data_IF_199125479565
#
_entry.id   IF_199125479565
#
_cell.length_a   1.000
_cell.length_b   1.000
_cell.length_c   1.000
_cell.angle_alpha   90.00
_cell.angle_beta   90.00
_cell.angle_gamma   90.00
#
_symmetry.space_group_name_H-M   'P 1'
#
loop_
_entity.id
_entity.type
_entity.pdbx_description
1 polymer ?
#
# COMPACT_ATOMS: atom_id res chain seq x y z
N UNK A 1 -6.37 1.06 -61.43
CA UNK A 1 -7.36 1.09 -61.16
C UNK A 1 -7.26 2.39 -59.66
N UNK A 2 -7.06 3.53 -59.90
CA UNK A 2 -7.12 4.49 -58.86
C UNK A 2 -7.59 4.76 -57.96
N UNK A 3 -7.13 3.95 -56.83
CA UNK A 3 -8.00 4.48 -55.36
C UNK A 3 -9.14 5.94 -55.10
N UNK A 4 -10.26 5.48 -55.25
CA UNK A 4 -10.77 6.79 -54.90
C UNK A 4 -10.92 6.75 -53.24
N UNK A 5 -10.30 7.92 -53.17
CA UNK A 5 -10.53 8.57 -51.61
C UNK A 5 -12.10 8.30 -51.35
N UNK A 6 -12.93 7.99 -50.18
CA UNK A 6 -13.89 8.51 -50.20
C UNK A 6 -14.32 9.96 -49.79
N UNK A 7 -15.21 10.39 -50.46
CA UNK A 7 -15.70 11.84 -50.04
C UNK A 7 -16.23 12.32 -48.12
N UNK A 8 -15.79 13.30 -48.15
CA UNK A 8 -15.49 14.16 -47.00
C UNK A 8 -17.31 13.87 -46.95
N UNK A 9 -17.96 13.90 -45.52
CA UNK A 9 -19.66 13.50 -45.81
C UNK A 9 -19.58 14.93 -45.43
N UNK A 10 -20.98 15.51 -46.41
CA UNK A 10 -21.38 16.60 -46.32
C UNK A 10 -21.76 17.15 -45.48
N UNK A 11 -22.29 18.55 -45.17
CA UNK A 11 -23.20 19.42 -43.86
C UNK A 11 -24.50 18.72 -43.50
N UNK A 12 -24.89 18.29 -44.32
CA UNK A 12 -26.05 17.77 -44.16
C UNK A 12 -25.91 16.37 -43.89
N UNK A 13 -25.52 15.75 -43.76
CA UNK A 13 -24.73 14.50 -43.27
C UNK A 13 -24.28 14.28 -41.78
N UNK A 14 -23.20 15.41 -41.66
CA UNK A 14 -22.86 15.51 -40.42
C UNK A 14 -23.95 15.95 -39.48
N UNK A 15 -24.91 16.92 -40.40
CA UNK A 15 -25.65 16.93 -39.18
C UNK A 15 -26.92 16.53 -38.91
N UNK A 16 -26.79 15.03 -39.69
CA UNK A 16 -27.95 14.40 -39.43
C UNK A 16 -27.40 13.21 -38.83
N UNK A 17 -25.96 13.18 -38.45
CA UNK A 17 -25.40 12.31 -37.39
C UNK A 17 -25.15 12.77 -35.98
N UNK A 18 -25.46 14.51 -36.19
CA UNK A 18 -25.06 15.02 -34.64
C UNK A 18 -26.87 15.11 -34.16
N UNK A 19 -27.93 14.83 -34.86
CA UNK A 19 -29.25 14.88 -34.43
C UNK A 19 -29.25 13.25 -34.31
N UNK A 20 -28.81 12.36 -34.65
CA UNK A 20 -28.83 10.91 -34.60
C UNK A 20 -27.87 10.70 -32.91
N UNK A 21 -26.54 11.25 -32.67
CA UNK A 21 -26.44 11.44 -31.72
C UNK A 21 -26.79 12.09 -30.27
N UNK A 22 -27.49 13.20 -30.92
CA UNK A 22 -28.32 13.77 -29.73
C UNK A 22 -29.39 13.11 -29.24
N UNK A 23 -30.14 12.74 -29.96
CA UNK A 23 -31.44 11.29 -29.68
C UNK A 23 -31.01 10.45 -29.20
N UNK A 24 -29.46 9.59 -29.35
CA UNK A 24 -29.18 8.53 -28.21
C UNK A 24 -28.19 8.90 -27.46
N UNK A 25 -27.64 10.01 -27.14
CA UNK A 25 -27.15 10.39 -25.94
C UNK A 25 -28.23 10.14 -24.64
N UNK A 26 -29.89 10.27 -24.76
CA UNK A 26 -30.67 10.28 -24.42
C UNK A 26 -30.81 8.64 -23.54
N UNK A 27 -30.43 7.91 -24.41
CA UNK A 27 -30.24 6.36 -24.22
C UNK A 27 -29.64 6.16 -22.48
N UNK A 28 -30.33 5.58 -21.80
CA UNK A 28 -30.25 6.04 -20.04
C UNK A 28 -28.90 4.95 -20.34
N UNK A 29 -28.10 5.84 -19.13
CA UNK A 29 -26.81 5.10 -18.80
C UNK A 29 -27.26 3.79 -17.91
N UNK A 30 -26.27 2.71 -18.97
CA UNK A 30 -27.19 1.08 -18.04
C UNK A 30 -25.89 0.94 -17.55
N UNK A 31 -25.73 0.34 -16.14
CA UNK A 31 -24.39 -0.30 -15.58
C UNK A 31 -24.52 -1.58 -16.05
N UNK A 32 -23.52 -2.40 -16.62
CA UNK A 32 -23.04 -3.43 -17.02
C UNK A 32 -22.05 -4.31 -15.85
N UNK A 33 -22.18 -5.41 -15.66
CA UNK A 33 -21.39 -6.12 -14.98
C UNK A 33 -20.16 -6.28 -15.26
N UNK A 34 -20.18 -6.28 -16.50
CA UNK A 34 -18.46 -6.14 -17.14
C UNK A 34 -17.84 -5.18 -16.38
N UNK A 35 -18.74 -3.22 -16.35
CA UNK A 35 -17.56 -2.05 -15.39
C UNK A 35 -17.47 -2.57 -14.54
N UNK A 36 -18.88 -2.77 -13.59
CA UNK A 36 -18.67 -2.92 -12.21
C UNK A 36 -17.07 -4.34 -12.00
N UNK A 37 -17.17 -5.13 -12.66
CA UNK A 37 -16.24 -6.22 -12.42
C UNK A 37 -14.93 -5.93 -12.41
N UNK A 38 -14.38 -4.81 -13.95
CA UNK A 38 -13.76 -3.88 -13.96
C UNK A 38 -13.25 -3.36 -13.08
N UNK A 39 -14.17 -2.35 -12.73
CA UNK A 39 -13.93 -1.43 -11.56
C UNK A 39 -13.28 -2.55 -10.42
N UNK A 40 -14.15 -2.91 -9.88
CA UNK A 40 -13.87 -3.63 -8.72
C UNK A 40 -12.45 -4.19 -8.95
N UNK A 41 -12.26 -4.83 -10.06
CA UNK A 41 -10.61 -5.54 -10.02
C UNK A 41 -9.51 -4.27 -10.20
N UNK A 42 -9.75 -3.45 -10.50
CA UNK A 42 -8.40 -1.98 -10.59
C UNK A 42 -8.79 -1.64 -9.26
N UNK A 43 -10.28 -1.66 -8.27
CA UNK A 43 -9.88 -1.14 -7.33
C UNK A 43 -8.98 -2.27 -6.14
N UNK A 44 -9.33 -3.52 -6.51
CA UNK A 44 -8.45 -4.15 -5.84
C UNK A 44 -6.70 -4.34 -6.30
N UNK A 45 -6.16 -3.52 -7.16
CA UNK A 45 -5.14 -4.27 -7.53
C UNK A 45 -4.55 -2.57 -7.18
N UNK A 46 -5.13 -1.40 -7.07
CA UNK A 46 -4.70 -0.54 -6.43
C UNK A 46 -4.58 0.03 -4.62
N UNK A 47 -5.26 -0.86 -3.85
CA UNK A 47 -5.97 -0.79 -3.00
C UNK A 47 -4.50 -0.85 -2.14
N UNK A 48 -3.96 -2.12 -1.84
CA UNK A 48 -2.85 -2.18 -1.37
C UNK A 48 -1.39 -1.13 -1.83
N UNK A 49 -1.31 0.07 -2.54
CA UNK A 49 -0.57 1.02 -2.92
C UNK A 49 -1.49 2.38 -2.27
N UNK A 50 -2.13 2.33 -1.86
CA UNK A 50 -2.87 3.33 -1.05
C UNK A 50 -4.35 3.74 -1.49
N UNK A 51 -4.98 2.84 -2.27
CA UNK A 51 -6.34 3.05 -2.94
C UNK A 51 -6.54 4.35 -3.57
N UNK A 52 -7.89 4.19 -4.10
CA UNK A 52 -7.97 5.89 -4.77
C UNK A 52 -9.17 6.28 -3.52
N UNK A 53 -9.03 7.58 -3.48
CA UNK A 53 -10.16 8.30 -2.79
C UNK A 53 -10.71 9.69 -3.91
N UNK A 54 -12.11 9.42 -4.07
CA UNK A 54 -12.62 10.70 -5.00
C UNK A 54 -13.14 11.91 -4.17
N UNK A 55 -12.66 13.11 -4.61
CA UNK A 55 -13.33 14.69 -3.95
C UNK A 55 -13.73 15.10 -5.03
N UNK A 56 -15.27 16.14 -5.01
CA UNK A 56 -16.37 16.05 -5.75
C UNK A 56 -16.83 15.13 -6.26
N UNK A 57 -17.82 15.37 -7.27
CA UNK A 57 -18.68 14.38 -7.81
C UNK A 57 -18.97 14.11 -9.11
N UNK A 58 -18.57 12.91 -9.50
CA UNK A 58 -19.15 12.58 -11.02
C UNK A 58 -20.89 12.59 -10.91
N UNK A 59 -21.12 13.90 -11.82
CA UNK A 59 -22.75 13.86 -12.73
C UNK A 59 -22.45 12.63 -13.55
N UNK A 60 -23.65 11.59 -13.35
CA UNK A 60 -23.44 10.57 -14.44
C UNK A 60 -24.75 10.83 -15.38
N UNK A 61 -25.15 12.61 -15.76
CA UNK A 61 -26.63 12.32 -16.10
C UNK A 61 -26.34 12.37 -17.79
N UNK A 62 -24.87 12.32 -18.66
CA UNK A 62 -24.37 11.95 -19.64
C UNK A 62 -23.15 11.60 -20.05
N UNK A 63 -22.45 10.94 -21.31
CA UNK A 63 -21.03 10.89 -21.38
C UNK A 63 -20.56 12.08 -21.29
N UNK A 64 -19.07 11.97 -20.89
CA UNK A 64 -18.09 13.09 -21.28
C UNK A 64 -16.98 12.80 -21.78
N UNK A 65 -16.37 14.26 -21.84
CA UNK A 65 -14.57 13.97 -22.64
C UNK A 65 -13.94 14.30 -21.43
N UNK A 66 -13.70 12.76 -20.58
CA UNK A 66 -12.73 13.49 -19.26
C UNK A 66 -11.38 13.57 -19.76
N UNK A 67 -10.89 14.59 -18.92
CA UNK A 67 -9.70 15.31 -19.60
C UNK A 67 -8.90 15.41 -18.03
N UNK A 68 -7.83 14.93 -18.25
CA UNK A 68 -6.74 14.47 -17.17
C UNK A 68 -5.38 14.77 -17.19
N UNK A 69 -4.81 15.20 -16.43
CA UNK A 69 -3.34 14.79 -16.02
C UNK A 69 -2.50 13.75 -16.20
N UNK A 70 -1.15 13.47 -17.16
CA UNK A 70 -0.37 12.59 -17.23
C UNK A 70 0.83 12.05 -16.35
N UNK A 71 0.70 11.88 -15.30
CA UNK A 71 2.26 11.35 -14.52
C UNK A 71 2.88 9.70 -14.30
N UNK A 72 1.68 9.03 -14.85
CA UNK A 72 2.09 7.88 -14.82
C UNK A 72 1.15 6.82 -15.09
N UNK A 73 1.37 5.23 -15.56
CA UNK A 73 0.48 4.17 -15.50
C UNK A 73 -0.36 4.17 -14.74
N UNK A 74 -0.07 4.31 -13.57
CA UNK A 74 -1.52 4.27 -12.48
C UNK A 74 -2.50 5.23 -12.79
N UNK A 75 -2.35 6.12 -13.60
CA UNK A 75 -3.70 7.34 -13.99
C UNK A 75 -4.34 6.34 -14.08
N UNK A 76 -4.54 5.72 -15.51
CA UNK A 76 -6.05 5.08 -15.88
C UNK A 76 -6.58 3.53 -15.25
N UNK A 77 -5.50 3.51 -13.92
CA UNK A 77 -6.56 2.87 -12.80
C UNK A 77 -6.97 3.30 -12.08
N UNK A 78 -6.22 4.62 -11.28
CA UNK A 78 -7.14 5.31 -10.35
C UNK A 78 -8.56 5.93 -10.96
N UNK A 79 -8.27 5.99 -12.72
CA UNK A 79 -9.75 6.79 -13.40
C UNK A 79 -10.67 5.27 -12.98
N UNK A 80 -9.88 4.52 -13.78
CA UNK A 80 -11.53 3.05 -13.89
C UNK A 80 -11.56 2.90 -12.64
N UNK A 81 -10.91 3.26 -11.31
CA UNK A 81 -11.18 2.47 -9.67
C UNK A 81 -12.52 3.72 -9.40
N UNK A 82 -12.05 5.30 -9.61
CA UNK A 82 -12.69 6.39 -9.05
C UNK A 82 -13.54 6.60 -9.99
N UNK A 83 -14.22 6.40 -11.28
CA UNK A 83 -15.35 6.88 -11.93
C UNK A 83 -16.26 5.58 -11.72
N UNK A 84 -17.25 6.15 -11.37
CA UNK A 84 -18.77 5.57 -11.61
C UNK A 84 -18.99 4.56 -13.04
N UNK A 85 -19.34 3.16 -12.24
CA UNK A 85 -19.44 2.08 -13.75
C UNK A 85 -20.60 2.75 -14.81
N UNK A 86 -21.01 3.53 -14.27
CA UNK A 86 -22.45 4.33 -15.35
C UNK A 86 -21.79 4.71 -16.15
N UNK A 87 -20.58 5.82 -15.98
CA UNK A 87 -19.83 6.13 -17.08
C UNK A 87 -19.38 5.39 -18.57
N UNK A 88 -18.88 4.28 -18.04
CA UNK A 88 -18.37 3.33 -18.21
C UNK A 88 -17.24 3.66 -19.69
N UNK A 89 -16.21 4.46 -18.51
CA UNK A 89 -14.98 5.66 -19.36
C UNK A 89 -13.88 4.19 -20.27
N UNK A 90 -13.79 4.56 -21.51
CA UNK A 90 -13.24 3.63 -22.69
C UNK A 90 -11.63 4.95 -22.26
N UNK A 91 -10.49 4.44 -22.10
CA UNK A 91 -9.13 5.21 -22.70
C UNK A 91 -8.60 4.92 -24.03
N UNK A 92 -8.42 6.44 -24.71
CA UNK A 92 -7.17 6.01 -25.81
C UNK A 92 -6.40 5.89 -25.22
N UNK A 93 -5.40 5.12 -25.89
CA UNK A 93 -4.46 4.33 -25.58
C UNK A 93 -3.32 4.40 -27.22
N UNK A 94 -2.21 4.81 -27.35
CA UNK A 94 -1.21 5.06 -28.07
C UNK A 94 -0.83 3.60 -28.91
N UNK A 95 -1.54 3.56 -30.21
CA UNK A 95 -1.24 2.50 -30.44
C UNK A 95 0.31 1.85 -31.01
N UNK A 96 1.05 2.38 -31.26
CA UNK A 96 2.52 2.40 -31.41
C UNK A 96 3.07 1.56 -29.60
N UNK A 97 2.72 1.75 -28.53
CA UNK A 97 3.05 1.68 -27.16
C UNK A 97 2.13 -0.15 -26.91
N UNK A 98 1.02 0.17 -27.05
CA UNK A 98 -0.35 -0.45 -26.23
C UNK A 98 -0.11 -1.88 -27.03
N UNK A 99 -0.04 -1.84 -28.36
CA UNK A 99 -1.07 -2.98 -29.29
C UNK A 99 0.14 -3.22 -30.28
N UNK A 100 1.89 -3.00 -30.10
CA UNK A 100 2.47 -3.67 -30.86
C UNK A 100 2.71 -4.85 -30.48
N UNK A 101 2.62 -5.09 -28.91
CA UNK A 101 3.14 -6.63 -28.39
C UNK A 101 1.33 -7.23 -28.26
N UNK A 102 1.33 -8.23 -28.29
CA UNK A 102 -0.05 -9.45 -28.22
C UNK A 102 -0.26 -9.34 -26.89
N UNK A 103 0.57 -9.54 -25.87
CA UNK A 103 -0.21 -9.59 -24.41
C UNK A 103 -0.51 -7.75 -24.17
N UNK A 104 0.15 -6.99 -24.55
CA UNK A 104 -0.04 -5.36 -24.11
C UNK A 104 -1.12 -5.14 -24.73
N UNK A 105 -2.05 -5.37 -25.68
CA UNK A 105 -2.79 -5.29 -26.60
C UNK A 105 -4.33 -6.41 -26.08
N UNK A 106 -3.96 -7.69 -25.08
CA UNK A 106 -4.70 -8.27 -24.29
C UNK A 106 -5.44 -7.33 -23.29
N UNK A 107 -4.12 -6.94 -22.52
CA UNK A 107 -4.54 -5.55 -21.05
C UNK A 107 -5.20 -4.48 -21.86
N UNK A 108 -5.03 -4.13 -22.79
CA UNK A 108 -5.26 -2.65 -23.44
C UNK A 108 -6.95 -2.97 -24.10
N UNK A 109 -7.38 -3.93 -24.73
CA UNK A 109 -8.08 -4.19 -24.85
C UNK A 109 -9.57 -5.07 -23.80
N UNK A 110 -8.57 -5.78 -23.32
CA UNK A 110 -9.60 -6.43 -22.11
C UNK A 110 -9.82 -6.09 -20.93
N UNK A 111 -8.99 -5.25 -20.45
CA UNK A 111 -8.97 -4.88 -18.97
C UNK A 111 -8.80 -3.32 -19.31
N UNK A 112 -8.04 -2.95 -20.07
CA UNK A 112 -8.60 -1.02 -19.96
C UNK A 112 -9.47 -0.53 -21.00
N UNK A 113 -10.29 -1.34 -21.36
CA UNK A 113 -11.01 -0.83 -22.78
C UNK A 113 -10.46 -0.20 -23.64
N UNK A 114 -9.09 -0.11 -23.94
CA UNK A 114 -8.52 0.80 -24.59
C UNK A 114 -8.66 1.03 -26.13
N UNK A 115 -9.02 1.85 -26.71
CA UNK A 115 -8.67 1.71 -28.49
C UNK A 115 -7.60 2.43 -28.75
N UNK A 116 -6.83 2.18 -29.43
CA UNK A 116 -6.03 2.17 -30.19
C UNK A 116 -5.97 3.56 -30.87
N UNK A 117 -4.72 4.73 -30.72
CA UNK A 117 -5.02 6.10 -31.53
C UNK A 117 -3.41 6.02 -32.28
N UNK A 118 -3.99 6.67 -33.47
CA UNK A 118 -2.12 7.40 -33.90
C UNK A 118 -2.73 8.65 -33.74
N UNK A 119 -1.24 8.94 -33.25
CA UNK A 119 -1.07 10.56 -32.45
C UNK A 119 -0.83 11.53 -33.73
N UNK A 120 0.00 10.70 -34.54
CA UNK A 120 0.65 11.71 -35.78
C UNK A 120 -0.22 11.29 -37.02
N UNK A 121 -0.16 11.65 -37.94
CA UNK A 121 -0.23 12.04 -39.60
C UNK A 121 -1.77 12.18 -39.88
N UNK A 122 -1.75 12.12 -41.22
CA UNK A 122 -2.79 13.14 -41.93
C UNK A 122 -4.40 12.21 -41.41
N UNK A 123 -4.93 12.65 -40.95
CA UNK A 123 -6.63 11.74 -40.42
C UNK A 123 -6.52 10.78 -39.50
N UNK A 124 -5.96 10.99 -38.53
CA UNK A 124 -5.67 10.74 -37.52
C UNK A 124 -6.82 11.27 -36.58
N UNK A 125 -7.09 12.49 -36.56
CA UNK A 125 -8.22 13.06 -35.71
C UNK A 125 -9.55 12.05 -36.26
N UNK A 126 -9.99 12.19 -37.54
CA UNK A 126 -11.18 11.32 -37.93
C UNK A 126 -11.21 10.18 -37.96
N UNK A 127 -10.14 9.49 -37.79
CA UNK A 127 -10.12 8.19 -37.40
C UNK A 127 -10.76 7.47 -35.61
N UNK A 128 -10.07 8.45 -35.00
CA UNK A 128 -10.18 8.94 -33.22
C UNK A 128 -11.78 9.30 -33.82
N UNK A 129 -12.57 9.95 -33.87
CA UNK A 129 -14.19 10.72 -34.48
C UNK A 129 -14.29 9.42 -34.22
N UNK A 130 -14.30 8.82 -35.21
CA UNK A 130 -15.29 7.60 -36.39
C UNK A 130 -15.09 6.40 -35.12
N UNK A 131 -13.98 6.07 -34.60
CA UNK A 131 -13.64 5.14 -33.60
C UNK A 131 -14.77 5.20 -32.25
N UNK A 132 -14.66 6.77 -31.88
CA UNK A 132 -15.29 6.90 -30.41
C UNK A 132 -16.51 7.15 -30.99
N UNK A 133 -17.34 7.37 -32.11
CA UNK A 133 -19.16 7.77 -32.59
C UNK A 133 -20.12 7.06 -31.92
N UNK A 134 -19.17 5.48 -32.06
CA UNK A 134 -20.56 4.66 -31.32
C UNK A 134 -19.88 4.35 -30.14
N UNK A 135 -19.49 4.89 -29.23
CA UNK A 135 -19.11 4.66 -28.01
C UNK A 135 -19.63 6.03 -27.26
N UNK A 136 -19.57 7.25 -27.61
CA UNK A 136 -20.58 8.30 -27.32
C UNK A 136 -22.19 8.16 -27.81
N UNK A 137 -22.25 7.27 -29.10
CA UNK A 137 -23.39 6.91 -28.64
C UNK A 137 -24.09 6.09 -27.93
N UNK A 138 -23.39 5.10 -27.71
CA UNK A 138 -23.88 4.14 -26.44
C UNK A 138 -23.56 4.38 -25.00
N UNK A 139 -23.59 6.27 -24.94
CA UNK A 139 -23.11 6.81 -23.75
C UNK A 139 -22.30 6.31 -22.66
N UNK A 140 -20.97 5.79 -22.92
CA UNK A 140 -19.82 6.09 -22.95
C UNK A 140 -19.11 7.58 -22.90
N UNK A 141 -18.29 7.21 -21.68
CA UNK A 141 -17.08 8.48 -21.64
C UNK A 141 -16.12 8.39 -22.01
N UNK A 142 -15.16 9.26 -22.43
CA UNK A 142 -14.02 9.21 -23.30
C UNK A 142 -12.77 9.62 -22.23
N UNK A 143 -11.72 9.04 -21.50
CA UNK A 143 -10.99 9.39 -21.10
C UNK A 143 -9.47 9.94 -22.26
N UNK A 144 -9.45 11.39 -22.29
CA UNK A 144 -8.00 11.90 -22.71
C UNK A 144 -7.36 12.31 -21.87
N UNK A 145 -5.85 11.85 -22.00
CA UNK A 145 -4.78 12.90 -21.29
C UNK A 145 -3.91 14.02 -22.59
N UNK A 146 -4.42 15.30 -22.81
CA UNK A 146 -4.34 16.21 -23.42
C UNK A 146 -2.93 16.64 -23.45
N UNK A 147 -2.12 16.52 -22.96
CA UNK A 147 -0.37 16.24 -22.95
C UNK A 147 -0.13 15.27 -23.81
N UNK A 148 -0.33 14.45 -24.05
CA UNK A 148 0.36 13.42 -25.06
C UNK A 148 0.93 12.14 -24.94
N UNK A 149 1.73 12.95 -23.75
CA UNK A 149 2.89 11.85 -22.81
C UNK A 149 2.65 12.37 -21.53
N UNK A 150 3.34 11.11 -20.82
CA UNK A 150 4.14 11.04 -19.14
C UNK A 150 4.61 12.15 -18.79
N UNK A 151 4.27 13.44 -18.21
CA UNK A 151 5.08 14.36 -17.63
C UNK A 151 6.26 13.59 -16.66
N UNK A 152 7.80 14.40 -17.24
CA UNK A 152 8.76 13.81 -16.98
C UNK A 152 9.49 14.27 -15.40
N UNK A 153 9.18 15.83 -15.39
CA UNK A 153 9.17 16.57 -14.02
C UNK A 153 8.55 16.52 -13.10
N UNK A 154 7.02 16.32 -13.35
CA UNK A 154 5.92 16.18 -12.02
C UNK A 154 5.24 17.62 -13.11
N UNK A 155 5.64 18.28 -13.65
CA UNK A 155 4.52 19.81 -14.40
C UNK A 155 3.88 19.14 -15.48
N UNK A 156 2.60 19.69 -15.39
CA UNK A 156 1.87 19.44 -16.14
C UNK A 156 1.92 20.16 -17.60
N UNK A 157 1.91 19.51 -19.03
CA UNK A 157 2.64 19.98 -19.84
C UNK A 157 1.42 20.84 -20.67
N UNK A 158 1.80 21.39 -21.99
CA UNK A 158 0.71 22.13 -22.68
C UNK A 158 -0.36 21.16 -23.19
N UNK A 159 -1.78 21.27 -22.96
CA UNK A 159 -2.74 20.41 -23.59
C UNK A 159 -2.77 20.53 -25.37
N UNK A 160 -3.39 19.25 -25.59
CA UNK A 160 -3.58 19.81 -27.47
C UNK A 160 -5.18 19.67 -27.16
N UNK A 161 -6.10 20.81 -28.53
CA UNK A 161 -6.88 20.98 -27.98
C UNK A 161 -8.16 19.67 -28.80
N UNK A 162 -7.54 18.58 -29.35
CA UNK A 162 -7.85 17.77 -29.48
C UNK A 162 -8.79 17.06 -28.63
N UNK A 163 -9.18 17.16 -27.31
CA UNK A 163 -10.30 16.49 -26.45
C UNK A 163 -11.56 17.47 -26.86
N UNK A 164 -10.87 18.91 -26.73
CA UNK A 164 -12.57 20.11 -26.49
C UNK A 164 -13.26 19.80 -28.29
N UNK A 165 -11.82 19.35 -29.16
CA UNK A 165 -12.46 19.20 -30.40
C UNK A 165 -13.44 18.34 -30.19
N UNK A 166 -12.77 16.77 -29.85
CA UNK A 166 -13.88 15.80 -29.63
C UNK A 166 -15.33 16.42 -28.96
N UNK A 167 -15.31 17.58 -27.95
CA UNK A 167 -16.31 17.64 -27.13
C UNK A 167 -17.38 18.54 -27.99
N UNK A 168 -16.86 19.09 -28.61
CA UNK A 168 -17.88 20.61 -29.64
C UNK A 168 -18.40 19.48 -30.53
N UNK A 169 -17.64 18.75 -31.52
CA UNK A 169 -18.04 17.50 -32.34
C UNK A 169 -19.04 16.87 -31.95
N UNK A 170 -19.52 16.07 -30.66
CA UNK A 170 -19.73 15.05 -29.98
C UNK A 170 -20.81 16.00 -29.72
N UNK A 171 -21.08 17.17 -28.99
CA UNK A 171 -21.82 18.15 -28.46
C UNK A 171 -22.28 17.66 -27.17
N UNK A 172 -20.85 17.17 -26.60
CA UNK A 172 -20.63 16.83 -24.62
C UNK A 172 -20.00 17.19 -23.89
N UNK A 173 -19.86 17.70 -22.74
CA UNK A 173 -18.98 18.30 -22.12
C UNK A 173 -17.33 17.90 -21.48
N UNK A 174 -16.53 18.64 -21.24
CA UNK A 174 -15.88 18.47 -21.02
C UNK A 174 -15.39 17.80 -19.42
N UNK A 175 -15.17 16.94 -19.01
CA UNK A 175 -15.02 16.79 -17.57
C UNK A 175 -13.68 16.81 -16.87
N UNK A 176 -13.01 17.87 -16.61
CA UNK A 176 -11.71 18.41 -15.98
C UNK A 176 -11.40 17.43 -14.87
N UNK A 177 -10.48 16.23 -14.88
CA UNK A 177 -9.91 15.60 -13.56
C UNK A 177 -8.65 15.72 -13.27
N UNK A 178 -8.51 15.70 -11.92
CA UNK A 178 -7.10 15.88 -11.47
C UNK A 178 -6.42 14.71 -10.69
N UNK A 179 -5.15 13.98 -11.45
CA UNK A 179 -4.87 12.80 -10.67
C UNK A 179 -3.46 13.01 -9.76
N UNK A 180 -3.64 12.79 -7.90
CA UNK A 180 -2.84 13.00 -7.51
C UNK A 180 -2.33 11.45 -6.94
N UNK A 181 -0.89 11.59 -6.68
CA UNK A 181 -0.18 10.23 -6.10
C UNK A 181 0.35 9.60 -6.78
N UNK A 182 -0.30 9.66 -8.24
CA UNK A 182 -0.21 8.49 -9.10
C UNK A 182 1.31 8.47 -9.59
N UNK A 183 2.11 9.34 -9.63
CA UNK A 183 3.82 9.44 -10.25
C UNK A 183 4.54 9.14 -9.24
N UNK A 184 4.28 9.60 -7.49
CA UNK A 184 4.53 8.99 -6.84
C UNK A 184 4.45 7.26 -6.44
N UNK A 185 3.28 6.77 -6.96
CA UNK A 185 3.23 5.41 -7.34
C UNK A 185 4.07 4.67 -7.81
N UNK A 186 3.91 5.47 -8.95
CA UNK A 186 4.64 4.56 -10.13
C UNK A 186 5.43 5.39 -11.18
N UNK A 187 6.23 5.94 -11.06
CA UNK A 187 6.68 7.39 -12.15
C UNK A 187 7.47 6.80 -13.45
N UNK A 188 7.58 7.48 -14.62
CA UNK A 188 8.01 6.92 -15.98
C UNK A 188 9.20 5.70 -16.07
N UNK A 189 9.96 6.02 -15.02
CA UNK A 189 11.37 5.97 -15.23
C UNK A 189 11.89 4.81 -13.96
N UNK A 190 10.69 4.66 -13.03
CA UNK A 190 10.79 4.26 -11.94
C UNK A 190 10.39 2.14 -11.99
N UNK A 191 10.86 1.47 -10.89
CA UNK A 191 10.84 0.26 -10.14
C UNK A 191 9.46 -0.22 -10.08
N UNK A 192 9.47 -0.88 -9.06
CA UNK A 192 8.03 -1.75 -8.91
C UNK A 192 7.10 -0.54 -8.01
N UNK A 193 5.73 -0.80 -8.11
CA UNK A 193 5.03 0.17 -7.22
C UNK A 193 5.28 0.51 -5.68
N UNK A 194 5.35 1.82 -5.71
CA UNK A 194 5.59 2.06 -4.20
C UNK A 194 4.06 2.98 -3.76
N UNK A 195 3.85 2.50 -2.17
CA UNK A 195 3.06 3.04 -1.86
C UNK A 195 2.43 4.61 -1.49
N UNK A 196 1.14 4.95 -2.27
CA UNK A 196 1.45 5.92 -2.23
C UNK A 196 -0.33 6.02 -2.54
N UNK A 197 -1.32 7.04 -1.55
CA UNK A 197 -2.42 7.21 -1.57
C UNK A 197 -3.14 7.65 -2.64
N UNK A 198 -4.13 7.54 -3.84
CA UNK A 198 -4.30 8.42 -4.73
C UNK A 198 -5.42 9.14 -4.62
N UNK A 199 -5.74 10.21 -4.95
CA UNK A 199 -6.64 11.29 -5.32
C UNK A 199 -7.43 11.18 -6.73
N UNK A 200 -8.39 11.43 -7.10
CA UNK A 200 -9.35 11.71 -7.94
C UNK A 200 -9.74 13.30 -7.90
N UNK A 201 -9.61 13.91 -8.33
CA UNK A 201 -10.23 14.87 -8.17
C UNK A 201 -10.85 15.78 -9.17
N UNK A 202 -12.74 15.59 -9.20
CA UNK A 202 -13.16 15.75 -10.40
C UNK A 202 -13.48 17.40 -10.30
N UNK A 203 -13.71 18.29 -10.94
CA UNK A 203 -13.63 19.62 -11.46
C UNK A 203 -15.31 19.75 -12.28
N UNK A 204 -15.69 20.84 -12.31
CA UNK A 204 -16.68 21.74 -12.90
C UNK A 204 -16.81 21.25 -14.61
N UNK A 205 -17.98 20.51 -15.01
CA UNK A 205 -17.54 20.35 -16.48
C UNK A 205 -18.32 21.67 -16.96
N UNK A 206 -17.40 21.27 -18.65
CA UNK A 206 -17.11 22.43 -19.28
C UNK A 206 -18.13 21.98 -20.05
N UNK A 207 -18.87 23.07 -20.64
CA UNK A 207 -20.10 22.90 -21.83
C UNK A 207 -18.97 22.93 -23.77
N UNK A 208 -19.43 22.42 -24.33
CA UNK A 208 -19.29 22.33 -25.81
C UNK A 208 -19.02 23.39 -26.30
N UNK A 209 -17.85 24.28 -27.48
CA UNK A 209 -18.29 25.52 -27.68
C UNK A 209 -17.56 25.47 -28.91
N UNK A 210 -17.88 26.58 -29.45
CA UNK A 210 -16.65 26.52 -30.63
C UNK A 210 -15.51 26.76 -30.51
N UNK A 211 -15.05 27.70 -29.94
CA UNK A 211 -13.80 28.35 -28.93
C UNK A 211 -13.63 26.72 -28.36
N UNK A 212 -13.00 26.20 -28.91
CA UNK A 212 -12.22 24.82 -28.62
C UNK A 212 -10.92 25.07 -27.83
N UNK A 213 -10.11 26.17 -28.30
CA UNK A 213 -8.50 26.90 -27.35
C UNK A 213 -9.11 27.50 -25.60
N UNK A 214 -9.97 28.16 -26.03
CA UNK A 214 -10.67 28.24 -24.83
C UNK A 214 -11.44 27.16 -23.84
N UNK A 215 -12.21 26.25 -24.20
CA UNK A 215 -12.39 25.60 -23.50
C UNK A 215 -11.29 24.32 -23.32
N UNK A 216 -10.32 24.05 -23.72
CA UNK A 216 -8.88 23.57 -23.44
C UNK A 216 -8.51 24.20 -22.46
N UNK A 217 -8.26 25.44 -22.49
CA UNK A 217 -7.11 25.90 -21.38
C UNK A 217 -8.24 26.34 -20.45
N UNK A 218 -9.34 26.50 -19.92
CA UNK A 218 -10.17 26.88 -19.00
C UNK A 218 -10.09 25.07 -17.82
N UNK A 219 -10.31 23.86 -18.92
CA UNK A 219 -10.29 22.56 -18.26
C UNK A 219 -8.40 22.33 -18.06
N UNK A 220 -7.62 23.04 -18.45
CA UNK A 220 -6.34 22.80 -17.79
C UNK A 220 -6.09 23.44 -16.74
N UNK A 221 -6.80 24.70 -16.85
CA UNK A 221 -6.69 26.21 -15.66
C UNK A 221 -7.59 25.15 -14.03
N UNK A 222 -8.20 24.51 -14.61
CA UNK A 222 -9.64 23.28 -13.21
C UNK A 222 -8.31 22.82 -12.89
N UNK A 223 -7.69 21.80 -13.56
CA UNK A 223 -6.44 20.62 -13.21
C UNK A 223 -5.35 21.37 -12.30
N UNK A 224 -4.47 22.50 -12.93
CA UNK A 224 -3.77 23.22 -12.42
C UNK A 224 -3.98 23.64 -10.94
N UNK A 225 -5.00 24.23 -10.74
CA UNK A 225 -5.72 24.36 -9.64
C UNK A 225 -6.28 23.44 -8.99
N UNK A 226 -6.49 22.73 -8.88
CA UNK A 226 -6.75 20.80 -8.48
C UNK A 226 -5.67 20.38 -8.15
N UNK A 227 -4.34 20.14 -8.87
CA UNK A 227 -3.13 20.40 -8.22
C UNK A 227 -2.25 20.53 -7.30
N UNK A 228 -2.81 22.11 -7.35
CA UNK A 228 -2.42 23.07 -5.93
C UNK A 228 -2.39 22.42 -4.95
N UNK A 229 -4.00 22.33 -4.39
CA UNK A 229 -4.41 22.02 -3.44
C UNK A 229 -3.43 20.82 -2.64
N UNK A 230 -3.04 21.22 -1.69
CA UNK A 230 -2.37 20.27 -0.42
C UNK A 230 -3.16 18.99 -0.73
N UNK A 231 -1.68 17.70 -0.76
CA UNK A 231 -2.57 16.47 -0.58
C UNK A 231 -3.19 15.91 0.54
N UNK A 232 -4.17 15.40 0.71
CA UNK A 232 -4.10 14.72 2.22
C UNK A 232 -3.41 13.82 2.50
N UNK A 233 -3.29 13.98 3.91
CA UNK A 233 -2.18 12.82 4.83
C UNK A 233 -3.11 11.64 4.60
N UNK A 234 -1.64 10.47 4.09
CA UNK A 234 -1.90 9.30 4.03
C UNK A 234 -2.86 8.63 5.51
N UNK A 235 -4.18 7.68 5.15
CA UNK A 235 -5.06 7.60 6.17
C UNK A 235 -3.98 6.72 7.06
N UNK A 236 -4.44 6.82 8.64
CA UNK A 236 -3.40 6.68 9.67
C UNK A 236 -4.94 5.67 10.61
N UNK A 237 -4.43 4.40 11.40
CA UNK A 237 -5.27 4.13 11.81
C UNK A 237 -5.53 4.51 13.21
N UNK A 238 -6.39 4.41 14.11
CA UNK A 238 -6.94 4.99 14.91
C UNK A 238 -6.36 4.42 16.30
N UNK A 239 -6.04 2.89 15.97
CA UNK A 239 -4.71 2.03 16.41
C UNK A 239 -3.62 2.49 16.36
N UNK A 240 -3.02 2.91 15.70
CA UNK A 240 -1.19 3.42 15.32
C UNK A 240 -1.19 4.87 16.23
N UNK A 241 -2.57 5.54 15.83
CA UNK A 241 -2.29 6.91 16.40
C UNK A 241 -1.95 6.47 18.03
N UNK A 242 -3.15 6.32 18.60
CA UNK A 242 -3.35 5.67 20.28
C UNK A 242 -1.90 5.39 20.41
N UNK A 243 -1.06 4.25 19.65
CA UNK A 243 0.03 3.79 20.57
C UNK A 243 1.29 4.88 20.34
N UNK A 244 0.96 5.19 19.41
CA UNK A 244 2.58 5.96 18.39
C UNK A 244 2.28 7.10 19.96
N UNK A 245 0.97 8.19 20.24
CA UNK A 245 0.90 8.84 21.00
C UNK A 245 1.89 8.30 22.21
N UNK A 246 0.67 7.60 22.67
CA UNK A 246 1.42 6.48 24.26
C UNK A 246 3.11 5.84 24.00
N UNK A 247 3.52 5.62 23.09
CA UNK A 247 5.14 5.72 22.83
C UNK A 247 5.92 6.96 22.99
N UNK A 248 5.26 8.18 22.63
CA UNK A 248 5.98 9.06 22.48
C UNK A 248 7.02 9.49 24.01
N UNK A 249 8.44 10.20 23.64
CA UNK A 249 8.97 10.67 24.74
C UNK A 249 9.59 9.47 25.31
N UNK A 250 9.58 9.84 26.70
CA UNK A 250 10.26 8.95 27.71
C UNK A 250 9.53 7.71 27.96
N UNK A 251 8.15 8.30 27.71
CA UNK A 251 6.97 6.88 27.95
C UNK A 251 7.52 5.72 27.00
N UNK A 252 7.36 6.02 26.19
CA UNK A 252 7.59 4.69 25.08
C UNK A 252 9.54 3.96 25.98
N UNK A 253 10.33 4.86 26.14
CA UNK A 253 11.74 3.92 26.76
C UNK A 253 11.57 3.51 27.85
N UNK A 254 10.45 3.97 28.81
CA UNK A 254 9.87 3.35 30.10
C UNK A 254 8.94 1.71 29.91
N UNK A 255 8.52 1.80 28.80
CA UNK A 255 7.36 0.64 28.55
C UNK A 255 8.04 -0.33 28.02
N UNK A 256 9.10 -0.24 27.38
CA UNK A 256 10.22 -0.75 26.62
C UNK A 256 10.90 -1.93 27.72
N UNK A 257 11.77 -1.07 28.52
CA UNK A 257 12.22 -1.19 29.85
C UNK A 257 11.46 -2.56 30.91
N UNK A 258 10.15 -1.86 31.37
CA UNK A 258 9.16 -2.55 31.47
C UNK A 258 8.42 -4.00 31.12
N UNK A 259 8.70 -4.21 29.46
CA UNK A 259 8.74 -5.04 28.62
C UNK A 259 9.63 -6.03 28.93
N UNK A 260 10.96 -5.55 29.08
CA UNK A 260 11.58 -6.24 29.01
C UNK A 260 12.00 -7.19 30.49
N UNK A 261 11.94 -6.07 31.43
CA UNK A 261 11.59 -6.94 32.60
C UNK A 261 10.72 -7.95 33.20
N UNK A 262 10.14 -7.37 32.56
CA UNK A 262 8.28 -8.46 32.90
C UNK A 262 8.75 -9.84 32.11
N UNK A 263 9.07 -9.76 31.16
CA UNK A 263 9.54 -11.21 30.22
C UNK A 263 9.98 -12.23 30.76
N UNK A 264 11.77 -11.14 31.82
CA UNK A 264 12.44 -12.23 32.41
C UNK A 264 12.18 -12.65 34.21
N UNK A 265 11.50 -11.90 34.23
CA UNK A 265 10.20 -12.68 35.19
C UNK A 265 9.70 -13.32 35.71
N UNK A 266 8.09 -13.35 34.95
CA UNK A 266 7.05 -13.85 34.66
C UNK A 266 6.03 -13.88 33.32
N UNK A 267 6.29 -12.80 32.44
CA UNK A 267 5.43 -12.74 31.62
C UNK A 267 6.04 -13.52 30.10
N UNK A 268 4.66 -14.13 29.69
CA UNK A 268 5.43 -15.04 28.47
C UNK A 268 5.66 -14.51 26.90
N UNK A 269 5.57 -13.31 26.72
CA UNK A 269 5.92 -12.86 25.39
C UNK A 269 7.57 -12.33 25.42
N UNK A 270 7.68 -12.79 24.48
CA UNK A 270 9.36 -12.37 23.64
C UNK A 270 9.66 -10.63 23.51
N UNK A 271 11.05 -10.86 24.18
CA UNK A 271 11.63 -9.30 24.07
C UNK A 271 11.08 -8.66 22.73
N UNK A 272 11.34 -9.66 21.99
CA UNK A 272 11.74 -9.20 20.56
C UNK A 272 10.25 -8.33 19.96
N UNK A 273 9.44 -9.26 20.23
CA UNK A 273 8.08 -8.72 20.05
C UNK A 273 7.23 -7.36 20.38
N UNK A 274 8.15 -6.36 21.48
CA UNK A 274 8.04 -5.68 21.66
C UNK A 274 8.49 -4.04 20.51
N UNK A 275 9.38 -4.66 19.67
CA UNK A 275 9.87 -3.98 18.29
C UNK A 275 8.60 -4.39 17.19
N UNK A 276 8.15 -5.86 17.13
CA UNK A 276 6.84 -5.92 16.61
C UNK A 276 6.06 -4.79 16.45
N UNK A 277 5.58 -5.08 17.57
CA UNK A 277 4.14 -4.18 17.95
C UNK A 277 4.33 -2.94 18.60
N UNK A 278 5.38 -2.12 19.29
CA UNK A 278 5.31 -1.12 19.43
C UNK A 278 7.29 -0.41 18.72
N UNK A 279 7.64 -1.43 18.65
CA UNK A 279 8.49 -0.37 17.59
C UNK A 279 8.50 0.37 16.49
N UNK A 280 7.92 -0.27 16.09
CA UNK A 280 7.37 0.33 14.50
C UNK A 280 6.52 1.66 14.72
N UNK A 281 6.02 2.22 15.81
CA UNK A 281 5.15 3.59 16.13
C UNK A 281 6.54 4.40 16.09
N UNK A 282 7.69 4.33 16.14
CA UNK A 282 8.84 5.40 16.43
C UNK A 282 10.23 4.59 15.77
N UNK A 283 10.46 4.33 14.26
CA UNK A 283 11.11 3.84 13.55
C UNK A 283 12.94 4.24 14.29
N UNK A 284 12.69 5.63 13.91
CA UNK A 284 13.96 6.24 14.37
C UNK A 284 14.76 5.98 16.15
N UNK A 285 13.63 5.80 16.60
CA UNK A 285 14.43 5.39 18.07
C UNK A 285 14.05 3.79 18.42
N UNK A 286 14.01 3.08 17.58
CA UNK A 286 14.02 1.21 18.11
C UNK A 286 15.04 1.08 18.29
N UNK A 287 16.66 1.23 17.89
CA UNK A 287 17.46 0.39 18.80
C UNK A 287 17.92 1.48 20.22
N UNK A 288 17.52 2.74 20.81
CA UNK A 288 17.52 3.20 21.71
C UNK A 288 16.24 2.38 22.46
N UNK A 289 15.13 1.80 21.91
CA UNK A 289 14.24 1.14 22.75
C UNK A 289 14.62 -0.40 22.86
N UNK A 290 15.38 -0.22 21.63
CA UNK A 290 16.02 -2.08 22.04
C UNK A 290 16.99 -2.32 23.24
N UNK A 291 17.69 -1.51 23.17
CA UNK A 291 18.51 -1.31 24.38
C UNK A 291 17.76 -1.28 25.97
N UNK A 292 16.69 -0.34 25.73
CA UNK A 292 15.81 -0.26 26.93
C UNK A 292 15.38 -1.17 27.58
N UNK A 293 14.57 -2.71 26.05
CA UNK A 293 13.96 -3.72 26.45
C UNK A 293 15.87 -4.93 26.64
N UNK A 294 16.63 -4.35 26.86
CA UNK A 294 17.76 -5.47 27.37
C UNK A 294 18.23 -5.14 28.23
N UNK A 295 18.23 -3.79 28.91
CA UNK A 295 18.55 -3.32 30.10
C UNK A 295 17.01 -4.02 31.49
N UNK A 296 16.22 -3.77 30.26
CA UNK A 296 15.18 -4.20 31.63
C UNK A 296 14.90 -5.95 31.65
N UNK A 297 15.30 -6.53 31.07
CA UNK A 297 15.33 -8.06 30.50
C UNK A 297 16.44 -8.57 31.30
N UNK A 298 17.78 -7.85 31.55
CA UNK A 298 18.58 -8.11 32.43
C UNK A 298 18.76 -7.66 33.58
N UNK A 299 17.62 -6.74 33.70
CA UNK A 299 17.30 -6.37 35.44
C UNK A 299 16.74 -7.18 35.75
N UNK A 300 15.35 -7.92 35.14
CA UNK A 300 14.13 -9.05 35.45
C UNK A 300 15.03 -10.28 35.56
N UNK A 301 16.41 -11.02 34.85
CA UNK A 301 17.03 -11.87 34.92
C UNK A 301 18.11 -11.75 36.67
N UNK A 302 18.52 -10.12 36.59
CA UNK A 302 19.06 -10.19 38.29
C UNK A 302 17.69 -10.43 39.60
N UNK A 303 17.37 -10.13 38.98
CA UNK A 303 15.93 -9.94 40.12
C UNK A 303 15.34 -11.36 40.40
N UNK A 304 15.17 -12.39 39.34
CA UNK A 304 14.48 -13.95 39.12
C UNK A 304 16.06 -14.78 39.68
N UNK A 305 16.90 -14.46 39.34
CA UNK A 305 18.07 -14.87 39.93
C UNK A 305 18.34 -14.61 41.57
N UNK A 306 18.24 -13.52 42.31
CA UNK A 306 18.22 -13.23 43.35
C UNK A 306 17.19 -13.86 44.17
N UNK A 307 16.25 -13.73 43.84
CA UNK A 307 14.68 -14.39 44.64
C UNK A 307 14.51 -15.97 44.25
N UNK A 308 15.21 -17.08 43.23
CA UNK A 308 15.92 -18.14 43.48
C UNK A 308 16.94 -18.15 44.14
N UNK A 309 17.95 -17.56 44.37
CA UNK A 309 19.02 -17.87 45.29
C UNK A 309 18.58 -17.45 46.90
N UNK A 310 17.56 -16.69 46.68
CA UNK A 310 16.77 -16.64 48.43
C UNK A 310 15.55 -18.00 48.05
N UNK A 311 15.40 -18.95 47.28
CA UNK A 311 14.43 -20.08 47.90
C UNK A 311 13.10 -19.71 47.62
N UNK A 312 13.00 -18.46 46.45
CA UNK A 312 11.64 -18.57 46.06
C UNK A 312 11.74 -18.71 44.72
N UNK A 313 10.43 -19.37 44.37
CA UNK A 313 9.99 -19.61 42.73
C UNK A 313 9.30 -19.06 42.50
N UNK A 314 9.41 -17.45 41.70
CA UNK A 314 8.58 -17.20 40.58
C UNK A 314 7.69 -17.54 39.11
N UNK A 315 6.81 -17.29 39.08
CA UNK A 315 5.91 -17.74 38.25
C UNK A 315 6.54 -17.82 36.76
N UNK A 316 6.67 -19.07 36.37
CA UNK A 316 7.24 -19.34 34.68
C UNK A 316 6.46 -20.08 34.16
N UNK A 317 5.10 -19.34 33.77
CA UNK A 317 3.93 -19.80 33.22
C UNK A 317 4.37 -19.79 31.44
N UNK A 318 3.56 -21.20 30.57
CA UNK A 318 3.79 -21.39 29.30
C UNK A 318 5.33 -22.32 29.45
N UNK A 319 5.65 -23.06 30.61
CA UNK A 319 7.08 -23.84 30.32
C UNK A 319 6.87 -25.10 30.97
N UNK A 320 7.57 -26.45 30.35
CA UNK A 320 7.70 -27.76 30.54
C UNK A 320 8.88 -27.80 31.73
N UNK A 321 9.07 -29.03 32.44
CA UNK A 321 9.49 -29.60 33.03
C UNK A 321 11.11 -30.15 32.06
N UNK A 322 10.85 -30.33 30.83
CA UNK A 322 12.21 -31.21 29.84
C UNK A 322 13.07 -29.49 29.19
N UNK A 323 12.02 -28.27 29.40
CA UNK A 323 12.31 -26.61 29.66
C UNK A 323 13.36 -26.69 30.98
N UNK A 324 12.90 -27.15 31.51
CA UNK A 324 13.60 -26.64 33.00
C UNK A 324 14.61 -27.94 33.11
N UNK A 325 14.78 -29.35 32.89
CA UNK A 325 15.93 -30.09 32.39
C UNK A 325 17.17 -29.26 31.67
N UNK A 326 16.61 -28.88 30.57
CA UNK A 326 17.39 -28.67 29.24
C UNK A 326 18.29 -27.57 29.61
N UNK A 327 17.48 -26.54 30.37
CA UNK A 327 18.35 -25.42 31.16
C UNK A 327 19.38 -25.94 32.09
N UNK A 328 18.77 -26.49 33.17
CA UNK A 328 19.97 -27.25 33.82
C UNK A 328 20.98 -27.54 33.37
N UNK A 329 20.70 -28.60 32.14
CA UNK A 329 22.21 -28.71 31.50
C UNK A 329 22.89 -27.53 31.02
N UNK A 330 22.01 -26.83 30.30
CA UNK A 330 23.32 -25.91 29.42
C UNK A 330 24.06 -25.23 30.60
N UNK A 331 23.42 -24.66 31.81
CA UNK A 331 23.99 -23.97 32.88
C UNK A 331 25.29 -25.22 33.85
N UNK A 332 24.84 -26.23 33.17
CA UNK A 332 25.98 -27.14 34.08
C UNK A 332 27.24 -26.46 33.66
N UNK A 333 28.19 -26.15 32.76
CA UNK A 333 29.45 -25.71 32.56
C UNK A 333 29.23 -23.95 32.65
N UNK A 334 28.50 -23.74 33.64
CA UNK A 334 28.37 -22.18 34.55
C UNK A 334 27.33 -20.60 33.57
N UNK A 335 27.78 -20.14 33.62
CA UNK A 335 27.06 -18.79 33.08
C UNK A 335 27.18 -18.43 31.44
N UNK A 336 28.26 -19.29 30.94
CA UNK A 336 28.16 -19.50 29.39
C UNK A 336 26.72 -20.04 28.71
N UNK A 337 26.25 -20.55 29.64
CA UNK A 337 25.05 -21.38 29.11
C UNK A 337 23.97 -20.55 28.67
N UNK A 338 24.01 -19.80 29.11
CA UNK A 338 22.76 -18.06 28.65
C UNK A 338 22.77 -18.14 26.99
N UNK A 339 23.99 -18.39 26.15
CA UNK A 339 24.09 -18.20 24.73
C UNK A 339 23.81 -19.56 24.13
N UNK A 340 22.96 -20.56 24.40
CA UNK A 340 22.34 -21.43 24.02
C UNK A 340 21.01 -21.37 23.91
N UNK A 341 20.52 -20.59 25.01
CA UNK A 341 19.09 -19.92 25.22
C UNK A 341 18.41 -19.65 23.64
N UNK A 342 18.88 -18.75 22.98
CA UNK A 342 18.75 -17.88 21.90
C UNK A 342 18.35 -18.80 20.66
N UNK A 343 18.65 -20.51 20.90
CA UNK A 343 18.44 -21.03 19.84
C UNK A 343 17.09 -22.34 20.30
N UNK A 344 16.87 -21.74 21.38
CA UNK A 344 16.01 -23.61 22.37
C UNK A 344 14.37 -22.74 21.95
N UNK A 345 13.96 -21.99 21.89
CA UNK A 345 12.65 -21.30 22.30
C UNK A 345 12.16 -21.15 24.13
N UNK A 346 13.57 -21.62 24.93
CA UNK A 346 13.06 -21.34 26.06
C UNK A 346 13.15 -20.06 26.63
N UNK A 347 12.20 -20.00 27.73
CA UNK A 347 12.06 -18.26 28.19
C UNK A 347 13.22 -18.25 29.06
N UNK A 348 13.52 -17.22 29.24
CA UNK A 348 15.18 -16.56 29.80
C UNK A 348 15.16 -16.71 31.51
N UNK A 349 13.44 -16.17 31.95
CA UNK A 349 13.08 -16.80 33.21
C UNK A 349 13.96 -17.86 33.68
N UNK A 350 13.27 -18.91 33.16
CA UNK A 350 13.98 -20.53 33.12
C UNK A 350 15.57 -20.70 33.76
N UNK A 351 16.47 -19.67 32.83
CA UNK A 351 18.25 -19.80 32.79
C UNK A 351 17.89 -18.72 34.31
N UNK A 352 17.55 -17.37 34.62
CA UNK A 352 17.71 -16.84 35.60
C UNK A 352 17.62 -17.67 36.60
N UNK A 353 16.18 -18.13 36.61
CA UNK A 353 16.18 -19.31 37.98
C UNK A 353 16.67 -19.97 38.16
N UNK A 354 17.30 -21.13 37.10
CA UNK A 354 18.36 -22.09 37.55
C UNK A 354 19.78 -21.19 37.86
N UNK A 355 20.37 -20.15 37.42
CA UNK A 355 21.70 -19.85 37.86
C UNK A 355 21.18 -19.15 39.30
N UNK A 356 20.21 -18.57 39.84
CA UNK A 356 20.12 -18.34 41.22
C UNK A 356 19.83 -19.72 42.02
N UNK A 357 19.52 -20.80 41.37
CA UNK A 357 19.51 -22.50 42.26
C UNK A 357 20.96 -22.87 42.26
N UNK A 358 21.49 -22.46 41.55
CA UNK A 358 22.96 -22.85 41.61
C UNK A 358 23.97 -21.66 41.69
N UNK A 359 23.48 -20.76 42.24
CA UNK A 359 24.60 -20.54 43.36
C UNK A 359 25.48 -19.41 42.02
N UNK A 360 25.49 -19.37 41.12
CA UNK A 360 26.31 -18.36 39.72
C UNK A 360 26.76 -17.45 40.56
N UNK A 361 27.77 -16.68 39.97
CA UNK A 361 28.34 -15.23 40.52
C UNK A 361 27.46 -14.53 39.33
N UNK A 362 26.30 -13.34 40.59
CA UNK A 362 25.52 -12.62 39.42
C UNK A 362 26.29 -11.76 38.28
N UNK A 363 27.42 -11.21 38.67
CA UNK A 363 28.06 -10.43 37.74
C UNK A 363 28.39 -11.06 36.30
N UNK A 364 28.74 -12.59 36.40
CA UNK A 364 28.45 -13.01 34.94
C UNK A 364 27.52 -13.79 34.36
N UNK A 365 26.59 -13.97 35.29
CA UNK A 365 25.37 -14.37 35.18
C UNK A 365 24.50 -12.63 33.98
N UNK A 366 25.03 -11.86 34.47
CA UNK A 366 24.45 -10.43 33.69
C UNK A 366 24.90 -10.30 32.44
N UNK A 367 26.69 -10.47 32.81
CA UNK A 367 27.63 -10.26 31.50
C UNK A 367 26.98 -11.32 30.55
N UNK A 368 26.39 -12.24 30.58
CA UNK A 368 25.94 -13.58 29.54
C UNK A 368 24.96 -13.10 28.77
N UNK A 369 24.03 -12.88 30.20
CA UNK A 369 23.06 -12.65 29.78
C UNK A 369 22.44 -11.30 28.67
N UNK A 370 23.05 -10.60 29.24
CA UNK A 370 23.27 -9.06 28.34
C UNK A 370 23.74 -9.44 27.22
N UNK A 371 24.64 -10.01 26.80
CA UNK A 371 25.29 -10.40 25.51
C UNK A 371 24.35 -10.93 24.95
N UNK A 372 23.60 -12.20 25.03
CA UNK A 372 22.36 -12.84 24.47
C UNK A 372 21.47 -11.78 23.99
N UNK A 373 21.28 -10.88 25.05
CA UNK A 373 19.93 -10.44 24.86
C UNK A 373 20.14 -8.82 23.63
N UNK A 374 21.34 -8.79 23.29
CA UNK A 374 21.78 -7.58 23.00
C UNK A 374 21.99 -8.35 21.19
N UNK A 375 22.69 -9.60 21.09
CA UNK A 375 22.57 -9.99 19.94
C UNK A 375 21.29 -10.41 19.36
N UNK A 376 20.15 -10.74 20.39
CA UNK A 376 18.93 -11.33 19.28
C UNK A 376 18.02 -9.60 19.29
N UNK A 377 18.11 -8.82 20.08
CA UNK A 377 17.61 -7.45 19.98
C UNK A 377 18.05 -6.84 19.06
N UNK A 378 19.61 -7.00 18.55
CA UNK A 378 19.72 -5.92 17.65
C UNK A 378 19.31 -6.86 15.88
N UNK A 379 19.75 -7.85 15.94
CA UNK A 379 19.23 -8.93 14.82
C UNK A 379 17.50 -8.89 14.41
N UNK A 380 16.87 -8.92 15.54
CA UNK A 380 15.44 -8.60 15.44
C UNK A 380 14.91 -6.97 15.15
N UNK A 381 15.89 -6.30 15.18
CA UNK A 381 15.98 -4.26 15.28
C UNK A 381 16.08 -3.99 13.80
N UNK A 382 17.17 -5.12 13.25
CA UNK A 382 17.51 -5.23 12.04
C UNK A 382 16.79 -5.23 11.09
N UNK A 383 15.81 -6.76 11.46
CA UNK A 383 15.60 -7.17 10.92
C UNK A 383 13.99 -6.26 10.23
N UNK A 384 13.30 -5.68 11.68
CA UNK A 384 11.86 -5.30 11.65
C UNK A 384 12.02 -3.69 11.43
N UNK A 385 13.07 -2.89 11.08
CA UNK A 385 13.41 -1.25 10.49
C UNK A 385 13.68 -2.15 9.06
N UNK A 386 14.45 -3.08 8.45
CA UNK A 386 14.51 -3.18 7.20
C UNK A 386 13.23 -3.44 6.32
N UNK A 387 12.26 -3.96 6.92
CA UNK A 387 11.00 -4.71 6.76
C UNK A 387 9.88 -3.02 6.73
N UNK A 388 10.18 -2.39 7.41
CA UNK A 388 9.43 -0.95 7.72
C UNK A 388 9.41 -0.12 6.66
N UNK A 389 10.69 -0.12 5.57
CA UNK A 389 10.61 0.79 5.03
C UNK A 389 9.46 0.66 3.74
N UNK A 390 9.45 -0.73 3.63
CA UNK A 390 8.35 -0.76 2.04
C UNK A 390 7.34 -0.75 2.65
N UNK A 391 7.19 -1.52 3.95
CA UNK A 391 5.73 -1.75 4.54
C UNK A 391 5.12 -0.78 5.60
N UNK A 392 5.94 0.27 6.01
CA UNK A 392 5.66 1.40 6.86
C UNK A 392 4.29 2.10 6.56
N UNK A 393 3.94 2.64 5.23
CA UNK A 393 2.57 3.03 4.98
C UNK A 393 1.44 2.38 5.16
N UNK A 394 1.89 0.85 4.63
CA UNK A 394 0.37 -0.58 4.98
C UNK A 394 0.07 -0.35 6.15
N UNK A 395 1.46 -0.83 6.87
CA UNK A 395 1.74 -1.05 8.44
C UNK A 395 0.64 -0.17 9.29
N UNK A 396 1.17 1.23 8.78
CA UNK A 396 0.26 2.58 9.95
C UNK A 396 -1.29 2.11 9.37
N UNK A 397 -1.92 2.31 7.91
CA UNK A 397 -2.59 2.37 7.94
C UNK A 397 -3.63 1.31 8.35
N UNK A 398 -2.97 0.35 8.40
CA UNK A 398 -4.00 -1.53 8.83
C UNK A 398 -3.10 -2.05 10.72
N UNK A 399 -2.75 -0.64 11.20
CA UNK A 399 -2.12 -1.29 12.59
C UNK A 399 -2.83 -2.56 13.31
N UNK A 400 -4.31 -1.82 13.50
CA UNK A 400 -5.10 -3.22 13.82
C UNK A 400 -5.35 -4.56 13.52
N UNK A 401 -5.32 -4.72 12.11
CA UNK A 401 -5.49 -5.85 11.74
C UNK A 401 -3.61 -6.88 11.81
N UNK A 402 -2.26 -5.53 11.42
CA UNK A 402 -1.36 -6.20 11.31
C UNK A 402 -0.86 -6.74 13.12
N UNK A 403 -1.17 -6.26 14.19
CA UNK A 403 -1.08 -6.77 15.56
C UNK A 403 -1.76 -7.80 15.71
N UNK A 404 -3.40 -7.98 15.23
CA UNK A 404 -3.91 -9.21 15.48
C UNK A 404 -3.08 -9.97 14.25
N UNK A 405 -2.61 -10.03 13.35
CA UNK A 405 -2.11 -11.12 12.59
C UNK A 405 -0.91 -11.59 12.96
N UNK A 406 -0.10 -10.70 13.10
CA UNK A 406 1.30 -10.95 14.00
C UNK A 406 1.41 -11.62 15.19
N UNK A 407 0.45 -11.19 16.23
CA UNK A 407 -0.21 -11.71 17.02
C UNK A 407 -0.87 -13.48 16.81
N UNK A 408 -1.26 -14.01 16.21
CA UNK A 408 -2.09 -15.35 15.31
C UNK A 408 -0.83 -15.85 15.05
N UNK A 409 0.52 -15.27 14.65
CA UNK A 409 1.45 -16.09 14.53
C UNK A 409 2.43 -16.21 15.36
N UNK A 410 2.62 -15.27 16.12
CA UNK A 410 2.83 -15.52 17.68
C UNK A 410 2.61 -16.82 18.59
N UNK A 411 1.28 -16.53 18.71
CA UNK A 411 0.64 -17.84 18.89
C UNK A 411 0.66 -19.26 18.82
N UNK A 412 0.63 -18.93 17.37
CA UNK A 412 0.30 -20.47 16.35
C UNK A 412 2.36 -20.67 17.08
N UNK A 413 3.49 -19.81 16.75
CA UNK A 413 4.78 -20.23 16.92
C UNK A 413 5.03 -20.91 18.53
N UNK A 414 4.81 -20.10 19.51
CA UNK A 414 4.75 -20.68 20.55
C UNK A 414 4.35 -21.59 21.03
N UNK A 415 2.90 -22.14 20.82
CA UNK A 415 2.46 -23.31 20.85
C UNK A 415 3.04 -24.44 20.12
N UNK A 416 3.92 -24.46 18.64
CA UNK A 416 4.62 -25.50 18.40
C UNK A 416 5.92 -25.38 19.30
N UNK A 417 6.47 -24.50 19.84
CA UNK A 417 7.64 -24.52 20.84
C UNK A 417 7.03 -25.74 21.93
N UNK A 418 5.92 -24.85 22.73
CA UNK A 418 5.90 -25.56 23.44
C UNK A 418 5.13 -27.80 23.52
N UNK A 419 4.49 -27.65 22.35
CA UNK A 419 4.41 -29.15 21.87
C UNK A 419 5.79 -29.54 21.77
N UNK A 420 6.84 -28.85 20.95
CA UNK A 420 7.79 -29.63 20.58
C UNK A 420 8.60 -30.27 22.21
N UNK A 421 8.38 -29.05 23.23
CA UNK A 421 8.94 -29.54 24.55
C UNK A 421 7.95 -30.40 25.19
N UNK A 422 7.12 -30.57 24.79
CA UNK A 422 5.83 -31.91 25.48
C UNK A 422 5.94 -33.33 24.86
N UNK A 423 6.42 -33.29 23.63
CA UNK A 423 6.85 -34.49 23.24
C UNK A 423 7.82 -35.61 24.14
N UNK A 424 7.89 -36.37 24.06
CA UNK A 424 8.69 -37.57 24.40
C UNK A 424 10.02 -37.65 23.46
N UNK A 425 10.98 -37.90 24.12
CA UNK A 425 12.21 -38.28 22.97
C UNK A 425 12.11 -39.28 22.04
N UNK A 426 11.70 -39.52 20.80
CA UNK A 426 11.76 -40.74 20.43
C UNK A 426 13.32 -41.12 20.42
N UNK A 427 13.13 -42.64 20.78
CA UNK A 427 14.34 -43.64 21.37
C UNK A 427 15.42 -43.50 19.96
N UNK A 428 16.89 -43.11 20.66
CA UNK A 428 17.69 -42.83 19.44
C UNK A 428 18.17 -41.95 18.25
N UNK A 429 17.81 -40.82 18.62
CA UNK A 429 18.22 -39.22 18.02
C UNK A 429 18.81 -38.71 19.56
N UNK A 430 19.85 -38.32 18.93
CA UNK A 430 20.88 -37.51 19.43
C UNK A 430 19.86 -36.64 20.38
#
# INVERSE_FOLDING_TARGET
MPLQIPSVPGPAEIASAGRRLRSIVRTPQKVTWRAVLRQRFWSAVIAPFGGVRVEGEFEADGPYVVVANHGSHADTIAMMSASPTLMRVVTVAAQDYWFTRRSRRLVARGLLGAYPVRRDGEGAYEELRGTLANRVAESMSILIFPEGTRSTDGRMSRFHSGAARLARDFGIPVLPVALVGTREMMPKKGGLPRYSPVEVRVGEPIAPSDDVEGVSDLAREQIEEMLQRPRRPAPVSDVFTVLHTAMEGGRGDAVMFVWGMAEAISFPIMAEMSQVWLGLTHPERMWRRAAMVVAGSVTGVAVTHLLTRGGHQPPAPWTTPRMRTATSRYLSQGPRGYWKQALTGIPVKLFAAESGRRDLPLPSVVIHAAGERAARMAASTAIVKTLSKPLGPITRQHYGPYLAATGVVFATALRGVIRHWQRPKRPGRP
#
